data_IF_568396972687
#
_entry.id   IF_568396972687
#
_cell.length_a   1.000
_cell.length_b   1.000
_cell.length_c   1.000
_cell.angle_alpha   90.00
_cell.angle_beta   90.00
_cell.angle_gamma   90.00
#
_symmetry.space_group_name_H-M   'P 1'
#
loop_
_entity.id
_entity.type
_entity.pdbx_description
1 polymer ?
#
# COMPACT_ATOMS: atom_id res chain seq x y z
N UNK A 1 -39.21 9.47 -22.69
CA UNK A 1 -37.97 9.16 -22.81
C UNK A 1 -37.39 8.40 -21.75
N UNK A 2 -36.93 7.20 -22.11
CA UNK A 2 -36.28 6.14 -21.53
C UNK A 2 -35.30 6.70 -20.15
N UNK A 3 -35.87 6.26 -18.91
CA UNK A 3 -35.34 6.43 -17.88
C UNK A 3 -34.40 5.03 -17.70
N UNK A 4 -32.97 4.77 -18.31
CA UNK A 4 -32.29 3.80 -18.21
C UNK A 4 -31.86 3.15 -16.83
N UNK A 5 -32.11 2.29 -16.10
CA UNK A 5 -31.99 1.30 -14.82
C UNK A 5 -30.51 1.65 -14.24
N UNK A 6 -29.82 2.11 -13.26
CA UNK A 6 -28.44 1.86 -12.91
C UNK A 6 -28.17 0.46 -13.41
N UNK A 7 -27.23 -0.11 -14.04
CA UNK A 7 -26.62 -1.25 -14.35
C UNK A 7 -26.41 -1.78 -12.87
N UNK A 8 -26.67 -2.88 -12.43
CA UNK A 8 -26.12 -3.79 -11.24
C UNK A 8 -25.37 -4.62 -11.92
N UNK A 9 -24.00 -4.23 -11.68
CA UNK A 9 -22.67 -4.67 -11.80
C UNK A 9 -22.65 -6.23 -11.36
N UNK A 10 -22.57 -7.53 -12.31
CA UNK A 10 -22.90 -8.80 -11.50
C UNK A 10 -21.75 -8.98 -10.48
N UNK A 11 -22.15 -9.77 -9.67
CA UNK A 11 -21.39 -9.76 -8.29
C UNK A 11 -19.83 -10.71 -8.40
N UNK A 12 -20.53 -11.11 -9.19
CA UNK A 12 -18.79 -12.30 -9.89
C UNK A 12 -17.39 -11.84 -10.53
N UNK A 13 -18.26 -10.49 -11.49
CA UNK A 13 -17.32 -9.69 -11.52
C UNK A 13 -16.55 -8.91 -10.73
N UNK A 14 -17.37 -8.48 -9.86
CA UNK A 14 -17.22 -7.11 -8.42
C UNK A 14 -15.85 -8.30 -8.03
N UNK A 15 -16.06 -9.73 -7.25
CA UNK A 15 -15.14 -10.21 -6.66
C UNK A 15 -13.99 -10.63 -7.31
N UNK A 16 -14.17 -11.25 -9.21
CA UNK A 16 -13.16 -11.21 -10.10
C UNK A 16 -12.54 -10.17 -10.17
N UNK A 17 -12.47 -9.12 -10.15
CA UNK A 17 -12.05 -7.45 -10.10
C UNK A 17 -11.77 -7.43 -8.85
N UNK A 18 -12.46 -7.43 -7.99
CA UNK A 18 -11.29 -7.37 -6.43
C UNK A 18 -10.29 -8.18 -6.35
N UNK A 19 -10.30 -9.58 -6.93
CA UNK A 19 -9.20 -10.57 -6.87
C UNK A 19 -8.21 -9.98 -7.56
N UNK A 20 -8.23 -9.62 -8.68
CA UNK A 20 -7.53 -9.00 -9.92
C UNK A 20 -6.95 -7.88 -9.53
N UNK A 21 -7.73 -6.44 -8.68
CA UNK A 21 -7.41 -5.15 -8.93
C UNK A 21 -8.24 -4.80 -7.82
N UNK A 22 -7.86 -5.21 -6.51
CA UNK A 22 -8.51 -4.77 -5.13
C UNK A 22 -8.47 -3.10 -4.99
N UNK A 23 -7.45 -2.64 -5.47
CA UNK A 23 -7.07 -1.46 -5.28
C UNK A 23 -8.20 -0.41 -6.36
N UNK A 24 -8.62 -0.69 -7.46
CA UNK A 24 -9.47 -0.18 -8.28
C UNK A 24 -10.95 -0.11 -8.15
N UNK A 25 -11.61 -1.56 -7.41
CA UNK A 25 -12.67 -1.45 -6.54
C UNK A 25 -12.83 -0.75 -5.48
N UNK A 26 -11.76 -0.81 -4.90
CA UNK A 26 -11.55 0.31 -3.18
C UNK A 26 -11.75 1.50 -3.98
N UNK A 27 -11.36 2.37 -4.99
CA UNK A 27 -11.28 3.75 -5.57
C UNK A 27 -12.35 4.07 -5.74
N UNK A 28 -13.24 3.04 -6.41
CA UNK A 28 -14.38 3.49 -6.69
C UNK A 28 -15.41 4.23 -5.37
N UNK A 29 -15.02 3.31 -3.97
CA UNK A 29 -15.01 3.13 -2.85
C UNK A 29 -14.37 5.05 -1.88
N UNK A 30 -13.01 5.03 -2.37
CA UNK A 30 -11.91 6.10 -1.87
C UNK A 30 -12.34 7.17 -1.79
N UNK A 31 -13.60 7.59 -2.63
CA UNK A 31 -13.73 9.52 -2.93
C UNK A 31 -14.14 9.77 -1.59
N UNK A 32 -14.91 8.86 -0.95
CA UNK A 32 -15.30 9.25 0.77
C UNK A 32 -14.65 9.23 1.73
N UNK A 33 -13.59 8.63 1.66
CA UNK A 33 -13.19 8.06 3.00
C UNK A 33 -12.04 9.56 3.38
N UNK A 34 -11.97 10.01 4.94
CA UNK A 34 -11.69 11.25 5.17
C UNK A 34 -9.88 10.43 5.35
N UNK A 35 -9.04 11.56 4.62
CA UNK A 35 -7.78 11.05 5.04
C UNK A 35 -6.88 10.70 6.10
N UNK A 36 -7.05 11.05 7.84
CA UNK A 36 -6.67 10.57 8.68
C UNK A 36 -6.94 8.87 9.11
N UNK A 37 -7.97 8.23 8.34
CA UNK A 37 -9.08 6.98 8.45
C UNK A 37 -8.24 6.72 7.19
N UNK A 38 -8.08 6.70 5.99
CA UNK A 38 -6.99 6.59 4.75
C UNK A 38 -5.54 6.10 5.55
N UNK A 39 -4.79 6.73 5.99
CA UNK A 39 -3.49 6.64 6.70
C UNK A 39 -3.55 5.41 7.73
N UNK A 40 -4.54 5.18 8.46
CA UNK A 40 -4.62 4.09 8.60
C UNK A 40 -4.22 2.70 8.65
N UNK A 41 -5.28 2.42 7.66
CA UNK A 41 -5.07 1.30 6.32
C UNK A 41 -3.37 1.32 6.00
N UNK A 42 -2.24 2.69 5.58
CA UNK A 42 -1.41 1.80 4.72
C UNK A 42 -0.44 1.74 6.43
N UNK A 43 -0.65 2.67 7.67
CA UNK A 43 -0.04 2.12 8.62
C UNK A 43 -0.28 0.92 9.19
N UNK A 44 -1.19 0.70 9.35
CA UNK A 44 -1.66 -0.93 10.03
C UNK A 44 -0.91 -2.08 8.41
N UNK A 45 -1.39 -1.50 7.44
CA UNK A 45 -0.39 -2.70 6.54
C UNK A 45 0.81 -2.98 6.67
N UNK A 46 1.91 -1.77 6.77
CA UNK A 46 3.08 -2.05 6.86
C UNK A 46 3.55 -2.18 8.51
N UNK A 47 3.05 -1.99 9.39
CA UNK A 47 2.74 -2.25 10.81
C UNK A 47 3.22 -4.21 10.59
N UNK A 48 2.22 -4.83 10.30
CA UNK A 48 1.63 -6.64 9.64
C UNK A 48 3.21 -6.58 8.98
N UNK A 49 3.21 -5.92 7.93
CA UNK A 49 4.38 -6.51 7.25
C UNK A 49 5.44 -6.30 7.82
N UNK A 50 6.19 -5.77 8.85
CA UNK A 50 7.46 -5.48 9.22
C UNK A 50 7.42 -6.10 10.63
N UNK A 51 6.06 -6.48 10.94
CA UNK A 51 5.66 -7.37 12.35
C UNK A 51 6.60 -9.05 11.71
N UNK A 52 5.67 -9.11 10.44
CA UNK A 52 6.04 -10.52 9.77
C UNK A 52 7.57 -10.36 9.48
N UNK A 53 8.32 -9.50 9.36
CA UNK A 53 9.70 -9.32 8.79
C UNK A 53 10.42 -9.47 10.06
N UNK A 54 9.72 -9.06 11.12
CA UNK A 54 10.77 -9.33 12.52
C UNK A 54 10.34 -10.49 12.68
N UNK A 55 9.24 -11.38 12.39
CA UNK A 55 9.07 -12.50 13.11
C UNK A 55 9.65 -13.40 12.17
N UNK A 56 10.31 -13.00 11.54
CA UNK A 56 11.00 -14.14 10.21
C UNK A 56 12.62 -14.09 10.68
N UNK A 57 12.57 -12.84 11.29
CA UNK A 57 14.27 -12.97 11.53
C UNK A 57 14.38 -13.63 12.51
N UNK A 58 13.52 -13.53 13.65
CA UNK A 58 13.72 -13.68 15.08
C UNK A 58 13.55 -15.85 14.58
N UNK A 59 12.63 -15.89 14.14
CA UNK A 59 12.77 -17.55 13.35
C UNK A 59 13.98 -17.97 13.01
N UNK A 60 14.59 -17.24 12.26
CA UNK A 60 15.95 -17.46 11.68
C UNK A 60 16.56 -17.03 12.39
N UNK A 61 16.71 -16.75 13.95
CA UNK A 61 17.78 -16.48 15.20
C UNK A 61 18.80 -15.77 14.62
N UNK A 62 18.31 -14.82 13.80
CA UNK A 62 19.26 -13.07 13.70
C UNK A 62 18.88 -12.01 14.35
N UNK A 63 17.64 -12.06 15.37
CA UNK A 63 17.44 -11.00 15.95
C UNK A 63 16.81 -11.60 17.27
N UNK A 64 16.38 -10.77 18.50
CA UNK A 64 15.85 -10.46 19.79
C UNK A 64 14.39 -10.04 19.51
N UNK A 65 13.80 -10.49 20.53
CA UNK A 65 12.06 -10.10 20.41
C UNK A 65 12.07 -8.77 21.03
N UNK A 66 13.27 -7.93 21.24
CA UNK A 66 13.00 -6.38 21.78
C UNK A 66 12.83 -5.99 20.48
N UNK A 67 14.04 -6.49 19.36
CA UNK A 67 14.55 -5.70 17.92
C UNK A 67 12.95 -6.44 17.02
N UNK A 68 12.14 -7.25 17.24
CA UNK A 68 10.72 -7.07 16.44
C UNK A 68 9.73 -5.77 16.77
N UNK A 69 9.50 -5.64 17.93
CA UNK A 69 8.73 -4.49 18.96
C UNK A 69 9.71 -3.70 17.75
N UNK A 70 10.61 -3.05 18.01
CA UNK A 70 11.43 -2.16 17.17
C UNK A 70 10.78 -1.87 15.20
N UNK A 71 11.25 -2.91 14.85
CA UNK A 71 11.05 -3.06 13.61
C UNK A 71 9.60 -2.92 13.33
N UNK A 72 7.95 -3.20 14.61
CA UNK A 72 7.14 -2.80 13.99
C UNK A 72 6.42 -2.08 14.38
N UNK A 73 7.19 -0.97 15.09
CA UNK A 73 7.20 0.77 15.39
C UNK A 73 7.88 1.33 13.86
N UNK A 74 8.68 0.79 13.56
CA UNK A 74 9.39 1.74 12.40
C UNK A 74 8.24 1.26 11.27
N UNK A 75 7.88 -0.03 11.23
CA UNK A 75 6.56 -0.22 10.15
C UNK A 75 5.64 0.81 10.58
N UNK A 76 4.98 1.29 11.42
CA UNK A 76 3.83 2.29 12.03
C UNK A 76 4.35 3.51 11.31
N UNK A 77 5.44 4.07 11.79
CA UNK A 77 6.04 5.41 11.10
C UNK A 77 6.43 5.16 9.78
N UNK A 78 6.57 3.95 9.25
CA UNK A 78 6.82 3.49 7.57
C UNK A 78 5.56 3.78 6.95
N UNK A 79 4.39 3.29 7.36
CA UNK A 79 3.31 2.92 6.74
C UNK A 79 2.46 4.66 6.94
N UNK A 80 2.69 5.45 7.87
CA UNK A 80 2.21 6.30 7.70
C UNK A 80 2.52 7.70 7.50
N UNK A 81 4.19 8.05 8.34
CA UNK A 81 4.40 9.45 7.84
C UNK A 81 5.39 9.03 6.25
N UNK A 82 5.82 7.88 6.22
CA UNK A 82 6.92 7.33 5.12
C UNK A 82 5.50 7.45 3.50
N UNK A 83 4.20 6.99 4.14
CA UNK A 83 3.02 7.13 3.20
C UNK A 83 2.74 8.54 3.16
N UNK A 84 2.44 9.26 3.62
CA UNK A 84 2.27 10.92 3.41
C UNK A 84 3.18 11.31 3.35
N UNK A 85 4.24 11.15 3.21
CA UNK A 85 5.64 11.99 2.68
C UNK A 85 6.21 11.94 0.85
N UNK A 86 5.90 10.14 0.70
CA UNK A 86 5.41 9.88 -1.01
C UNK A 86 4.14 10.64 -1.70
N UNK A 87 3.28 10.39 -0.90
CA UNK A 87 2.12 11.48 -1.61
C UNK A 87 2.07 12.79 -1.53
N UNK A 88 2.87 13.49 -0.90
CA UNK A 88 2.93 15.17 -1.00
C UNK A 88 4.56 15.47 -1.91
N UNK A 89 5.20 14.44 -1.92
CA UNK A 89 6.40 14.68 -3.13
C UNK A 89 5.93 14.18 -4.42
N UNK A 90 4.79 12.92 -4.44
CA UNK A 90 4.14 12.30 -5.73
C UNK A 90 3.34 14.03 -5.90
N UNK A 91 2.34 14.31 -5.35
CA UNK A 91 1.33 15.42 -5.54
C UNK A 91 2.01 17.03 -6.35
N UNK A 92 3.31 16.96 -5.49
CA UNK A 92 4.42 18.24 -5.52
C UNK A 92 4.85 18.30 -7.27
N UNK A 93 5.23 16.58 -7.27
CA UNK A 93 6.23 16.62 -8.82
C UNK A 93 5.16 16.19 -10.05
N UNK A 94 4.00 15.90 -9.61
CA UNK A 94 3.16 15.93 -10.81
C UNK A 94 2.53 17.20 -10.76
N UNK A 95 2.65 18.18 -10.35
CA UNK A 95 1.95 19.62 -10.71
C UNK A 95 0.33 19.20 -10.24
N UNK A 96 -0.24 18.49 -8.99
CA UNK A 96 -1.20 17.92 -9.40
C UNK A 96 -2.75 19.47 -8.75
N UNK A 97 -1.85 20.06 -8.30
CA UNK A 97 -2.65 21.39 -7.43
C UNK A 97 -3.26 22.43 -9.11
N UNK A 98 -2.41 22.19 -10.37
CA UNK A 98 -2.48 23.24 -11.07
C UNK A 98 -3.64 22.02 -12.08
N UNK A 99 -3.97 21.03 -11.61
CA UNK A 99 -5.23 19.73 -12.22
C UNK A 99 -6.59 20.14 -11.16
N UNK A 100 -6.32 20.67 -9.80
CA UNK A 100 -7.82 20.70 -8.90
C UNK A 100 -7.57 19.37 -8.07
N UNK A 101 -6.42 18.88 -8.35
CA UNK A 101 -6.54 17.80 -7.33
C UNK A 101 -5.83 18.32 -5.98
N UNK A 102 -6.42 17.72 -4.69
CA UNK A 102 -6.13 18.36 -3.59
C UNK A 102 -4.95 17.26 -2.76
N UNK A 103 -4.45 17.80 -1.92
CA UNK A 103 -3.54 17.16 -1.02
C UNK A 103 -4.14 15.93 -0.25
N UNK A 104 -4.83 16.32 0.02
CA UNK A 104 -6.15 15.21 1.01
C UNK A 104 -6.43 14.15 0.42
N UNK A 105 -6.82 14.38 -1.26
CA UNK A 105 -7.38 13.34 -1.87
C UNK A 105 -5.82 12.50 -2.14
N UNK A 106 -4.87 12.94 -2.81
CA UNK A 106 -3.83 12.62 -2.68
C UNK A 106 -3.27 11.30 -1.78
N UNK A 107 -3.25 12.25 -0.49
CA UNK A 107 -2.72 11.22 0.49
C UNK A 107 -3.92 10.12 0.72
N UNK A 108 -4.89 10.50 1.15
CA UNK A 108 -6.09 9.22 1.03
C UNK A 108 -5.86 8.35 -0.09
N UNK A 109 -5.64 8.86 -1.41
CA UNK A 109 -5.94 7.92 -2.64
C UNK A 109 -4.69 6.85 -2.52
N UNK A 110 -3.25 7.51 -2.00
CA UNK A 110 -2.00 6.68 -2.08
C UNK A 110 -1.96 5.77 -0.98
N UNK A 111 -2.59 6.27 0.33
CA UNK A 111 -2.77 5.42 1.56
C UNK A 111 -3.43 3.90 1.20
N UNK A 112 -5.33 4.07 0.96
CA UNK A 112 -5.46 2.98 0.61
C UNK A 112 -5.12 2.27 -0.82
N UNK A 113 -4.06 2.69 -1.26
CA UNK A 113 -3.66 2.02 -2.39
C UNK A 113 -3.34 0.69 -1.70
N UNK A 114 -2.61 0.74 -0.79
CA UNK A 114 -2.12 -0.71 0.56
C UNK A 114 -3.12 -1.40 0.64
N UNK A 115 -4.25 -1.20 0.69
CA UNK A 115 -4.93 -2.36 0.99
C UNK A 115 -4.63 -3.40 0.71
N UNK A 116 -4.43 -3.44 -0.39
CA UNK A 116 -3.88 -5.00 -1.14
C UNK A 116 -2.58 -5.40 -0.39
N UNK A 117 -1.65 -4.43 0.26
CA UNK A 117 -1.02 -5.12 1.15
C UNK A 117 -1.30 -5.06 2.41
N UNK A 118 -2.32 -5.00 3.14
CA UNK A 118 -3.19 -4.94 4.26
C UNK A 118 -3.28 -6.31 4.50
N UNK A 119 -4.36 -6.81 3.30
CA UNK A 119 -5.31 -8.26 2.94
C UNK A 119 -4.00 -9.27 2.90
N UNK A 120 -2.66 -9.30 2.33
CA UNK A 120 -1.80 -9.85 1.97
C UNK A 120 -0.78 -10.14 3.31
N UNK A 121 -0.58 -9.29 4.46
CA UNK A 121 0.29 -9.13 5.43
C UNK A 121 -0.80 -9.48 6.32
N UNK A 122 -1.54 -9.66 6.67
CA UNK A 122 -2.76 -10.23 7.48
C UNK A 122 -2.72 -12.08 7.41
N UNK A 123 -2.71 -11.80 5.63
CA UNK A 123 -2.99 -13.63 5.56
C UNK A 123 -1.75 -14.18 6.20
N UNK A 124 -0.65 -13.77 5.58
CA UNK A 124 0.81 -13.94 5.40
C UNK A 124 1.52 -14.12 6.93
N UNK A 125 0.28 -13.25 7.43
CA UNK A 125 0.67 -12.87 9.67
C UNK A 125 -0.05 -14.45 10.48
N UNK A 126 -0.96 -14.93 9.81
CA UNK A 126 -1.64 -15.85 10.13
C UNK A 126 -1.39 -17.62 9.69
N UNK A 127 -0.62 -17.54 8.46
CA UNK A 127 0.10 -18.78 7.72
C UNK A 127 1.66 -18.69 8.58
N UNK A 128 2.32 -17.73 9.09
CA UNK A 128 3.67 -17.47 9.66
C UNK A 128 3.17 -18.08 10.87
N UNK A 129 2.08 -17.86 11.53
CA UNK A 129 1.66 -18.44 13.27
C UNK A 129 1.07 -19.28 12.71
N UNK A 130 0.17 -19.95 12.01
CA UNK A 130 -0.43 -21.60 12.06
C UNK A 130 0.47 -22.25 11.54
N UNK A 131 1.88 -22.27 10.34
CA UNK A 131 2.76 -22.89 9.53
C UNK A 131 4.03 -22.61 10.13
N UNK A 132 4.23 -21.76 10.92
CA UNK A 132 5.66 -21.28 11.32
C UNK A 132 6.34 -21.28 10.13
N UNK A 133 5.90 -20.52 8.63
CA UNK A 133 6.56 -20.58 7.43
C UNK A 133 6.90 -19.08 8.10
N UNK A 134 8.29 -18.36 7.32
CA UNK A 134 8.50 -17.33 6.60
C UNK A 134 7.80 -17.03 5.62
N UNK A 135 6.98 -15.34 5.86
CA UNK A 135 6.07 -14.98 4.68
C UNK A 135 6.27 -13.58 4.70
N UNK A 136 7.48 -12.85 5.20
CA UNK A 136 7.39 -11.36 4.59
C UNK A 136 7.50 -11.07 3.74
N UNK A 137 7.99 -12.29 2.95
CA UNK A 137 9.32 -11.92 1.28
C UNK A 137 7.77 -12.16 0.39
N UNK A 138 7.04 -13.34 0.90
CA UNK A 138 5.72 -14.13 0.01
C UNK A 138 4.15 -13.32 -0.03
N UNK A 139 4.03 -12.82 1.36
CA UNK A 139 3.20 -11.81 1.58
C UNK A 139 3.55 -10.75 1.49
N UNK A 140 4.19 -10.27 2.32
CA UNK A 140 4.54 -9.22 2.42
C UNK A 140 4.84 -8.03 1.22
N UNK A 141 5.90 -8.23 0.67
CA UNK A 141 6.95 -7.73 -0.61
C UNK A 141 5.78 -8.26 -1.74
N UNK A 142 5.14 -9.28 -1.67
CA UNK A 142 4.06 -9.61 -2.92
C UNK A 142 2.98 -8.20 -2.70
N UNK A 143 2.60 -8.08 -1.50
CA UNK A 143 1.49 -7.04 -1.29
C UNK A 143 1.84 -5.95 -1.69
N UNK A 144 3.08 -5.52 -1.26
CA UNK A 144 3.83 -3.94 -1.52
C UNK A 144 3.71 -3.98 -3.43
N UNK A 145 4.50 -4.91 -3.73
CA UNK A 145 4.13 -4.65 -5.26
C UNK A 145 2.59 -4.60 -6.13
N UNK A 146 1.59 -5.73 -5.20
CA UNK A 146 0.35 -5.24 -5.35
C UNK A 146 -0.08 -3.98 -5.29
N UNK A 147 0.12 -2.75 -4.85
CA UNK A 147 0.00 -1.92 -4.48
C UNK A 147 0.75 -0.91 -5.81
N UNK A 148 1.56 -0.97 -6.29
CA UNK A 148 2.25 -0.66 -7.73
C UNK A 148 1.18 -0.14 -8.61
N UNK A 149 -0.02 -0.92 -9.10
CA UNK A 149 -0.99 -0.43 -9.59
C UNK A 149 -1.80 0.54 -9.35
N UNK A 150 -2.34 0.33 -8.03
CA UNK A 150 -3.24 1.17 -8.07
C UNK A 150 -2.14 3.06 -7.83
N UNK A 151 -1.10 2.77 -7.01
CA UNK A 151 -0.41 4.16 -7.02
C UNK A 151 -0.06 4.64 -8.48
N UNK A 152 0.51 3.58 -9.62
CA UNK A 152 0.00 4.43 -11.39
C UNK A 152 -0.54 5.09 -11.72
N UNK A 153 -2.30 4.13 -11.24
CA UNK A 153 -3.12 5.08 -12.00
C UNK A 153 -3.74 6.17 -11.14
N UNK A 154 -3.12 6.71 -9.90
CA UNK A 154 -3.33 7.85 -9.29
C UNK A 154 -2.35 8.23 -9.62
N UNK A 155 -0.80 8.53 -10.35
CA UNK A 155 -0.33 9.40 -10.12
C UNK A 155 -0.65 9.74 -11.63
N UNK A 156 -0.80 8.77 -12.70
CA UNK A 156 -1.46 9.20 -14.38
C UNK A 156 -2.65 9.89 -14.12
N UNK A 157 -3.54 10.16 -12.85
CA UNK A 157 -4.57 11.51 -13.09
C UNK A 157 -4.26 12.51 -12.59
N UNK A 158 -2.83 12.28 -11.24
CA UNK A 158 -2.52 14.30 -10.84
C UNK A 158 -1.72 14.30 -12.15
N UNK A 159 -0.95 13.41 -12.84
CA UNK A 159 -0.25 13.98 -13.91
C UNK A 159 -0.95 14.48 -15.28
N UNK A 160 -2.05 14.46 -15.16
CA UNK A 160 -2.78 14.55 -16.58
C UNK A 160 -2.36 13.43 -17.46
N UNK A 161 -2.32 12.21 -17.34
CA UNK A 161 -2.41 10.97 -18.41
C UNK A 161 -0.75 10.65 -19.03
N UNK A 162 -0.02 11.94 -18.57
CA UNK A 162 1.55 11.43 -18.41
C UNK A 162 2.18 10.34 -18.33
N UNK A 163 2.10 9.14 -19.45
CA UNK A 163 2.37 7.85 -18.81
C UNK A 163 3.70 7.38 -18.48
N UNK A 164 4.40 8.00 -19.24
CA UNK A 164 6.10 8.13 -19.27
C UNK A 164 6.63 8.55 -17.73
N UNK A 165 6.33 9.70 -17.16
CA UNK A 165 6.53 10.07 -16.07
C UNK A 165 5.64 9.06 -15.09
N UNK A 166 4.40 8.72 -15.20
CA UNK A 166 3.62 7.62 -14.02
C UNK A 166 4.28 6.44 -13.76
N UNK A 167 4.84 5.82 -14.98
CA UNK A 167 5.44 4.70 -14.49
C UNK A 167 6.89 5.07 -13.60
N UNK A 168 7.61 6.20 -14.27
CA UNK A 168 8.91 6.33 -13.65
C UNK A 168 8.79 6.65 -12.05
N UNK A 169 7.97 7.64 -11.95
CA UNK A 169 7.32 8.10 -10.45
C UNK A 169 6.65 6.74 -9.49
N UNK A 170 5.74 5.62 -10.46
CA UNK A 170 5.60 4.42 -9.57
C UNK A 170 6.79 3.46 -9.36
N UNK A 171 7.34 3.12 -10.29
CA UNK A 171 8.61 2.70 -10.46
C UNK A 171 9.71 3.22 -8.77
N UNK A 172 9.83 4.92 -9.20
CA UNK A 172 11.00 5.44 -7.61
C UNK A 172 10.19 5.39 -6.47
N UNK A 173 8.81 5.18 -5.80
CA UNK A 173 7.66 5.10 -5.34
C UNK A 173 8.28 3.80 -4.70
N UNK A 174 7.87 2.39 -5.53
CA UNK A 174 8.32 1.24 -4.92
C UNK A 174 9.62 1.01 -5.02
N UNK A 175 10.57 1.54 -5.40
CA UNK A 175 11.65 1.22 -5.26
C UNK A 175 12.33 2.21 -3.79
N UNK A 176 12.32 3.12 -3.29
CA UNK A 176 11.75 3.92 -2.25
C UNK A 176 11.47 2.86 -1.03
N UNK A 177 10.19 2.44 -1.28
CA UNK A 177 9.09 0.96 -0.16
C UNK A 177 9.97 -0.17 0.01
N UNK A 178 10.83 -0.51 -1.32
CA UNK A 178 11.67 -1.80 -1.03
C UNK A 178 12.78 -1.62 -0.71
N UNK A 179 13.69 -0.34 -1.35
CA UNK A 179 14.86 0.41 -0.07
C UNK A 179 14.59 -0.02 1.40
N UNK A 180 13.64 0.86 1.21
CA UNK A 180 13.61 1.47 3.08
C UNK A 180 13.13 -0.02 3.68
N UNK A 181 12.48 -0.96 3.06
CA UNK A 181 12.36 -2.37 3.51
C UNK A 181 13.71 -3.06 3.99
N UNK A 182 14.25 -3.51 2.98
CA UNK A 182 15.65 -3.78 2.64
C UNK A 182 16.90 -3.11 3.98
N UNK A 183 16.99 -2.03 3.73
CA UNK A 183 17.82 -0.98 4.90
C UNK A 183 16.93 -1.37 6.42
N UNK A 184 15.42 -1.42 6.88
CA UNK A 184 15.26 -1.43 7.79
C UNK A 184 14.95 -2.91 8.16
N UNK A 185 15.34 -3.56 7.53
CA UNK A 185 15.27 -5.26 7.82
C UNK A 185 17.21 -5.09 8.36
N UNK A 186 18.07 -4.47 7.44
CA UNK A 186 19.95 -4.74 8.11
C UNK A 186 19.99 -4.11 8.81
N UNK A 187 19.26 -2.95 9.06
CA UNK A 187 19.40 -2.29 10.74
C UNK A 187 19.01 -3.01 12.18
N UNK A 188 18.70 -3.88 11.75
CA UNK A 188 17.70 -4.88 12.98
C UNK A 188 18.65 -5.99 13.42
N UNK A 189 19.77 -6.53 12.41
CA UNK A 189 20.31 -7.26 12.51
C UNK A 189 21.41 -7.23 12.96
#
# INVERSE_FOLDING_TARGET
MNTAAPMDIPRWKTALNMMINPGEVIKTQMTKIPWPYSVMVSGLSFTLFFLQTGLDMLKAGQIGASTVILITVLGLLYGTVGIVLLAVMVWALSQAGERGYTLEWAISTFALGYSATFVYALSGLIFSLAFGWKTAVAFGVTGVLWALRPTLYTIKQMSGERVAFSIAMTTLCGAILLIGWAVLGKFAG
#
